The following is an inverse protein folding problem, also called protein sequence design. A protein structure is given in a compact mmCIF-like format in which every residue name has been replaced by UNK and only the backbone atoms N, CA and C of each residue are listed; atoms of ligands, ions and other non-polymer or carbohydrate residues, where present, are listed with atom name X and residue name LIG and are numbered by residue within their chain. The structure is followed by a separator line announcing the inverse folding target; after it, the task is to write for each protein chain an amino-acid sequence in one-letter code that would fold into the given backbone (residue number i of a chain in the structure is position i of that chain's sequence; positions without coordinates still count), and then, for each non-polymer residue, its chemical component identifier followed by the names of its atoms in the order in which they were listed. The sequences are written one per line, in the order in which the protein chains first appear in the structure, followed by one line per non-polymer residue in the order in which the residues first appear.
data_IF_768982749594
#
_entry.id   IF_768982749594
#
_cell.length_a   1.000
_cell.length_b   1.000
_cell.length_c   1.000
_cell.angle_alpha   90.00
_cell.angle_beta   90.00
_cell.angle_gamma   90.00
#
_symmetry.space_group_name_H-M   'P 1'
#
loop_
_entity.id
_entity.type
_entity.pdbx_description
1 polymer ?
#
# COMPACT_ATOMS: atom_id res chain seq x y z
N UNK A 1 23.64 6.47 1.46
CA UNK A 1 22.20 6.88 1.70
C UNK A 1 21.37 6.04 2.35
N UNK A 2 20.30 6.44 3.28
CA UNK A 2 19.79 5.30 4.00
C UNK A 2 18.01 5.85 3.64
N UNK A 3 17.34 4.51 3.21
CA UNK A 3 15.92 4.64 3.15
C UNK A 3 15.82 4.61 4.49
N UNK A 4 14.97 5.78 4.65
CA UNK A 4 14.74 5.87 6.29
C UNK A 4 12.75 6.30 6.42
N UNK A 5 12.09 5.70 6.95
CA UNK A 5 10.89 6.04 7.23
C UNK A 5 10.40 6.45 8.64
N UNK A 6 11.41 6.72 9.30
CA UNK A 6 11.17 6.96 10.66
C UNK A 6 11.73 8.47 10.48
N UNK A 7 10.70 9.15 11.47
CA UNK A 7 10.76 11.04 11.56
C UNK A 7 12.14 11.32 12.52
N UNK A 8 12.96 10.15 12.88
CA UNK A 8 14.09 10.89 13.97
C UNK A 8 15.43 11.18 13.25
N UNK A 9 15.62 11.35 12.15
CA UNK A 9 16.21 12.19 11.05
C UNK A 9 15.82 13.26 10.34
N UNK A 10 14.77 13.73 11.01
CA UNK A 10 14.39 15.18 10.60
C UNK A 10 15.34 16.06 11.04
N UNK A 11 16.24 16.38 11.80
CA UNK A 11 16.99 17.31 11.59
C UNK A 11 17.93 17.74 10.76
N UNK A 12 18.13 16.61 9.46
CA UNK A 12 18.88 17.51 8.24
C UNK A 12 17.69 17.77 7.52
N UNK A 13 16.37 18.22 7.77
CA UNK A 13 15.31 18.22 6.84
C UNK A 13 16.06 20.01 5.84
N UNK A 14 16.29 20.84 7.00
CA UNK A 14 16.59 22.09 6.05
C UNK A 14 17.51 22.29 5.15
N UNK A 15 18.48 21.50 5.10
CA UNK A 15 19.88 21.40 5.06
C UNK A 15 19.68 20.28 3.68
N UNK A 16 18.75 19.36 3.62
CA UNK A 16 18.67 18.55 2.73
C UNK A 16 17.69 19.21 1.67
N UNK A 17 16.45 19.79 2.58
CA UNK A 17 15.76 20.39 1.05
C UNK A 17 16.07 22.28 0.31
N UNK A 18 17.41 22.45 1.27
CA UNK A 18 17.93 23.74 0.64
C UNK A 18 19.29 23.56 -0.64
N UNK A 19 19.37 22.00 -0.61
CA UNK A 19 20.81 21.48 -1.03
C UNK A 19 19.27 20.62 -2.45
N UNK A 20 18.25 20.03 -2.31
CA UNK A 20 17.59 19.36 -3.17
C UNK A 20 17.12 20.30 -4.08
N UNK A 21 16.48 21.50 -3.30
CA UNK A 21 15.72 22.36 -4.66
C UNK A 21 16.56 22.79 -5.87
N UNK A 22 17.96 22.91 -5.61
CA UNK A 22 18.74 23.05 -6.91
C UNK A 22 18.80 22.16 -7.78
N UNK A 23 18.37 20.84 -7.79
CA UNK A 23 18.62 19.93 -8.60
C UNK A 23 17.18 19.60 -8.62
N UNK A 24 15.89 20.13 -8.71
CA UNK A 24 14.62 19.90 -8.96
C UNK A 24 14.47 20.38 -10.08
N UNK A 25 14.29 19.12 -11.23
CA UNK A 25 13.69 19.89 -12.54
C UNK A 25 12.48 20.84 -12.35
N UNK A 26 12.46 21.92 -13.40
CA UNK A 26 11.35 22.67 -13.53
C UNK A 26 10.19 22.17 -14.04
N UNK A 27 9.88 21.32 -14.59
CA UNK A 27 8.96 20.73 -15.25
C UNK A 27 8.32 19.82 -14.10
N UNK A 28 9.33 19.10 -13.35
CA UNK A 28 8.52 18.59 -12.49
C UNK A 28 8.24 19.22 -10.83
N UNK A 29 8.39 20.65 -10.66
CA UNK A 29 8.40 21.56 -9.96
C UNK A 29 6.83 21.77 -10.54
N UNK A 30 6.74 22.07 -11.92
CA UNK A 30 5.76 22.86 -12.62
C UNK A 30 4.24 21.95 -12.25
N UNK A 31 4.54 20.26 -12.43
CA UNK A 31 3.78 19.34 -12.45
C UNK A 31 2.96 19.08 -10.54
N UNK A 32 3.98 19.63 -10.01
CA UNK A 32 3.59 19.79 -8.49
C UNK A 32 3.08 20.80 -8.22
N UNK A 33 2.35 21.89 -8.97
CA UNK A 33 1.85 23.26 -8.70
C UNK A 33 2.66 23.45 -8.05
N UNK A 34 3.92 23.87 -8.00
CA UNK A 34 5.23 24.62 -7.57
C UNK A 34 6.58 25.15 -8.22
N UNK A 35 7.29 26.06 -7.46
CA UNK A 35 8.87 25.83 -8.40
C UNK A 35 9.75 25.78 -7.32
N UNK A 36 11.12 25.35 -8.21
CA UNK A 36 12.16 24.66 -7.50
C UNK A 36 12.71 25.32 -6.15
N UNK A 37 12.33 26.71 -6.60
CA UNK A 37 13.11 27.79 -5.79
C UNK A 37 11.51 27.37 -4.15
N UNK A 38 10.13 27.55 -4.28
CA UNK A 38 9.34 27.50 -3.57
C UNK A 38 9.50 26.06 -2.71
N UNK A 39 9.97 25.12 -3.59
CA UNK A 39 9.44 23.92 -2.82
C UNK A 39 10.34 23.77 -1.47
N UNK A 40 9.53 23.00 -0.73
CA UNK A 40 10.04 23.13 0.90
C UNK A 40 9.52 21.71 0.96
N UNK A 41 9.87 20.38 0.73
CA UNK A 41 8.95 19.09 0.93
C UNK A 41 10.33 18.06 0.54
N UNK A 42 9.96 16.79 1.01
CA UNK A 42 11.10 15.97 0.35
C UNK A 42 10.19 14.96 -0.91
N UNK A 43 11.46 15.01 -1.74
CA UNK A 43 10.87 13.99 -3.08
C UNK A 43 10.60 12.81 -2.74
N UNK A 44 9.31 12.44 -2.59
CA UNK A 44 9.26 10.84 -2.72
C UNK A 44 9.46 10.14 -3.93
N UNK A 45 10.17 8.98 -3.69
CA UNK A 45 10.41 7.74 -4.69
C UNK A 45 9.64 7.11 -5.34
N UNK A 46 8.59 6.76 -4.62
CA UNK A 46 7.97 5.87 -5.46
C UNK A 46 6.39 5.71 -4.21
N UNK A 47 5.45 5.10 -4.77
CA UNK A 47 4.54 5.13 -4.64
C UNK A 47 4.15 3.12 -4.53
N UNK A 48 4.21 2.70 -3.46
CA UNK A 48 3.80 1.37 -2.72
C UNK A 48 2.33 0.83 -2.47
N UNK A 49 1.94 0.34 -2.67
CA UNK A 49 0.62 -0.59 -2.27
C UNK A 49 0.90 -1.89 -1.32
N UNK A 50 0.42 -1.89 -0.25
CA UNK A 50 -0.13 -2.98 0.64
C UNK A 50 -1.46 -3.43 0.50
N UNK A 51 -1.48 -4.72 -0.27
CA UNK A 51 -2.84 -5.38 -1.16
C UNK A 51 -3.33 -6.30 -0.28
N UNK A 52 -4.50 -6.45 -0.32
CA UNK A 52 -5.35 -8.14 -0.07
C UNK A 52 -5.00 -9.27 -1.44
N UNK A 53 -4.01 -9.99 -1.23
CA UNK A 53 -3.94 -10.95 -2.39
C UNK A 53 -4.51 -12.17 -1.89
N UNK A 54 -4.98 -13.25 -2.95
CA UNK A 54 -5.36 -15.03 -2.27
C UNK A 54 -4.82 -15.71 -3.51
N UNK A 55 -4.92 -16.89 -3.08
CA UNK A 55 -3.83 -17.80 -4.13
C UNK A 55 -5.52 -18.38 -4.76
N UNK A 56 -5.35 -18.00 -6.24
CA UNK A 56 -7.08 -18.23 -6.96
C UNK A 56 -7.05 -19.61 -6.97
N UNK A 57 -5.94 -20.84 -6.82
CA UNK A 57 -6.28 -22.42 -7.46
C UNK A 57 -7.39 -23.18 -6.14
N UNK A 58 -7.75 -22.36 -5.18
CA UNK A 58 -8.74 -23.13 -4.55
C UNK A 58 -9.79 -22.74 -4.67
N UNK A 59 -10.78 -23.13 -4.17
CA UNK A 59 -12.46 -22.44 -4.29
C UNK A 59 -13.01 -21.64 -3.66
N UNK A 60 -12.13 -20.36 -3.07
CA UNK A 60 -12.66 -19.12 -1.79
C UNK A 60 -12.39 -18.12 -3.12
N UNK A 61 -13.31 -17.19 -2.93
CA UNK A 61 -12.85 -15.70 -3.79
C UNK A 61 -13.48 -14.59 -2.54
N UNK A 62 -12.58 -13.54 -2.41
CA UNK A 62 -12.88 -12.48 -1.59
C UNK A 62 -13.39 -11.56 -2.55
N UNK A 63 -14.94 -11.21 -2.60
CA UNK A 63 -15.20 -10.12 -3.13
C UNK A 63 -15.61 -8.66 -2.42
N UNK A 64 -15.11 -8.88 -0.86
CA UNK A 64 -15.67 -7.97 -0.40
C UNK A 64 -14.61 -7.84 1.00
N UNK A 65 -14.63 -6.40 1.28
CA UNK A 65 -13.38 -6.79 2.39
C UNK A 65 -13.73 -7.27 3.65
N UNK A 66 -14.70 -7.93 4.09
CA UNK A 66 -15.66 -8.15 4.99
C UNK A 66 -15.20 -9.87 5.00
N UNK A 67 -14.72 -10.13 3.76
CA UNK A 67 -14.55 -11.64 3.76
C UNK A 67 -13.12 -12.14 4.08
N UNK A 68 -12.03 -11.33 4.52
CA UNK A 68 -11.07 -11.63 5.20
C UNK A 68 -11.33 -11.91 6.35
N UNK A 69 -12.38 -11.26 6.74
CA UNK A 69 -12.36 -11.61 8.48
C UNK A 69 -13.19 -12.25 9.03
N UNK A 70 -14.09 -13.13 7.89
CA UNK A 70 -14.63 -14.28 8.51
C UNK A 70 -14.59 -15.69 9.40
N UNK A 71 -15.16 -16.01 9.70
CA UNK A 71 -14.88 -17.10 10.78
C UNK A 71 -14.09 -18.31 10.13
N UNK A 72 -12.83 -18.49 10.57
CA UNK A 72 -11.82 -19.76 9.67
C UNK A 72 -11.13 -18.97 8.67
N UNK A 73 -11.00 -17.87 9.02
CA UNK A 73 -9.94 -17.45 7.82
C UNK A 73 -8.62 -16.47 8.72
N UNK A 74 -7.90 -16.96 8.22
CA UNK A 74 -6.91 -16.25 9.00
C UNK A 74 -5.46 -15.72 7.76
N UNK A 75 -5.76 -14.54 7.87
CA UNK A 75 -4.61 -14.11 7.00
C UNK A 75 -2.91 -14.21 6.83
N UNK A 76 -2.52 -13.94 6.46
CA UNK A 76 -0.94 -14.08 5.83
C UNK A 76 -0.37 -12.54 6.27
N UNK A 77 0.24 -12.35 7.60
CA UNK A 77 0.11 -10.74 8.35
C UNK A 77 1.72 -10.39 8.25
N UNK A 78 2.48 -9.20 8.66
CA UNK A 78 4.01 -8.95 9.10
C UNK A 78 3.79 -8.77 10.86
N UNK A 79 2.03 -8.69 10.96
CA UNK A 79 1.76 -7.93 12.08
C UNK A 79 2.06 -6.58 12.47
N UNK A 80 1.49 -6.01 13.96
CA UNK A 80 1.33 -4.85 13.81
C UNK A 80 2.48 -4.45 15.05
N UNK A 81 3.55 -5.23 15.25
CA UNK A 81 4.47 -4.92 16.04
C UNK A 81 6.02 -4.06 15.42
N UNK A 82 6.28 -5.31 14.21
CA UNK A 82 7.32 -5.04 13.75
C UNK A 82 7.24 -4.28 12.52
N UNK A 83 5.83 -3.88 12.24
CA UNK A 83 5.93 -3.03 10.87
C UNK A 83 5.36 -1.35 10.76
N UNK A 84 5.61 -0.06 10.76
CA UNK A 84 4.98 0.98 11.03
C UNK A 84 3.64 0.97 10.08
N UNK A 85 3.96 0.21 8.91
CA UNK A 85 2.80 0.69 7.98
C UNK A 85 1.82 -0.33 7.85
N UNK A 86 1.96 -1.06 8.41
CA UNK A 86 0.98 -2.31 9.11
C UNK A 86 0.04 -1.40 10.29
N UNK A 87 0.53 -0.73 11.29
CA UNK A 87 -0.32 0.60 11.95
C UNK A 87 -0.79 1.53 11.10
N UNK A 88 -0.56 2.01 10.38
CA UNK A 88 -0.99 2.83 9.65
C UNK A 88 -2.41 2.15 8.75
N UNK A 89 -2.41 1.54 8.25
CA UNK A 89 -3.09 0.76 7.64
C UNK A 89 -4.54 0.90 8.71
N UNK A 90 -4.31 0.12 9.90
CA UNK A 90 -5.61 -0.11 11.07
C UNK A 90 -5.73 1.42 11.48
N UNK A 91 -4.82 2.44 11.60
CA UNK A 91 -5.06 3.74 11.91
C UNK A 91 -5.66 4.26 10.91
N UNK A 92 -5.56 4.20 9.46
CA UNK A 92 -6.48 4.62 8.54
C UNK A 92 -7.99 3.99 8.66
N UNK A 93 -8.53 3.01 8.57
CA UNK A 93 -9.14 2.25 8.80
C UNK A 93 -10.25 3.43 9.72
N UNK A 94 -10.16 4.12 10.77
CA UNK A 94 -10.34 4.53 11.71
C UNK A 94 -11.06 6.21 11.28
N UNK A 95 -10.44 6.74 10.06
CA UNK A 95 -10.89 8.04 9.58
C UNK A 95 -12.21 7.74 9.01
N UNK A 96 -13.39 8.76 8.86
CA UNK A 96 -14.45 8.62 8.66
C UNK A 96 -14.87 8.55 7.21
N UNK A 97 -13.85 8.49 6.32
CA UNK A 97 -14.07 7.93 4.70
C UNK A 97 -13.75 6.52 4.70
N UNK A 98 -12.89 5.79 5.42
CA UNK A 98 -12.63 4.66 5.32
C UNK A 98 -13.40 3.47 6.35
N UNK A 99 -13.76 4.57 7.37
CA UNK A 99 -15.06 3.92 8.19
C UNK A 99 -16.69 3.86 7.44
N UNK A 100 -16.59 4.48 6.40
CA UNK A 100 -17.95 4.92 5.78
C UNK A 100 -17.85 3.76 4.67
N UNK A 101 -16.91 3.54 4.34
CA UNK A 101 -16.29 2.60 2.81
C UNK A 101 -16.57 1.13 3.47
N UNK A 102 -15.75 0.54 4.85
CA UNK A 102 -16.37 -0.55 5.64
C UNK A 102 -17.30 -0.95 5.59
N UNK A 103 -18.02 0.01 6.58
CA UNK A 103 -20.07 0.29 6.65
C UNK A 103 -20.97 0.34 5.10
N UNK A 104 -20.43 0.75 3.96
CA UNK A 104 -21.38 0.28 3.00
C UNK A 104 -20.78 -1.13 2.31
N UNK A 105 -19.52 -1.33 2.58
CA UNK A 105 -19.19 -2.69 1.94
C UNK A 105 -19.71 -3.49 3.11
N UNK A 106 -20.13 -3.73 4.34
CA UNK A 106 -20.97 -4.64 5.20
C UNK A 106 -22.41 -4.66 4.70
N UNK A 107 -23.06 -3.07 4.02
CA UNK A 107 -24.14 -3.26 3.63
C UNK A 107 -24.34 -4.08 2.55
N UNK A 108 -23.83 -4.46 1.81
CA UNK A 108 -23.75 -5.39 0.64
C UNK A 108 -23.62 -6.94 0.84
N UNK A 109 -23.10 -6.80 1.97
CA UNK A 109 -23.05 -8.53 2.39
C UNK A 109 -24.74 -9.43 2.25
N UNK A 110 -24.31 -10.68 2.44
CA UNK A 110 -25.71 -11.09 2.97
C UNK A 110 -26.05 -11.21 4.27
N UNK A 111 -27.51 -11.58 4.36
CA UNK A 111 -28.21 -11.74 5.94
C UNK A 111 -27.51 -12.54 7.14
N UNK A 112 -26.83 -13.67 6.71
CA UNK A 112 -26.19 -14.52 7.21
C UNK A 112 -24.62 -13.97 8.13
N UNK A 113 -23.72 -13.41 7.07
CA UNK A 113 -22.59 -12.44 6.77
C UNK A 113 -22.95 -11.46 8.01
N UNK A 114 -23.62 -10.45 7.42
CA UNK A 114 -24.52 -9.55 8.59
C UNK A 114 -24.86 -9.84 10.06
N UNK A 115 -24.87 -10.78 9.70
CA UNK A 115 -25.67 -11.42 11.59
C UNK A 115 -24.65 -11.96 12.34
N UNK A 116 -23.63 -12.35 11.12
CA UNK A 116 -22.06 -13.18 11.92
C UNK A 116 -21.39 -11.75 12.73
N UNK A 117 -21.15 -10.71 11.73
CA UNK A 117 -20.51 -9.50 12.42
C UNK A 117 -21.16 -8.46 13.21
N UNK A 118 -22.91 -8.45 12.96
CA UNK A 118 -23.51 -7.56 14.03
C UNK A 118 -23.19 -7.44 15.72
N UNK A 119 -23.29 -8.59 15.95
CA UNK A 119 -22.89 -8.51 17.97
C UNK A 119 -21.16 -7.56 17.81
N UNK A 120 -20.17 -8.10 17.03
CA UNK A 120 -18.85 -7.42 16.90
C UNK A 120 -18.99 -5.66 16.81
N UNK A 121 -19.46 -5.76 15.51
CA UNK A 121 -19.97 -4.16 15.29
C UNK A 121 -20.38 -3.72 16.53
N UNK A 122 -22.06 -3.75 17.21
CA UNK A 122 -22.52 -3.57 18.33
C UNK A 122 -21.74 -3.48 19.57
N UNK A 123 -20.49 -4.42 20.23
CA UNK A 123 -19.98 -4.24 20.95
C UNK A 123 -18.93 -3.38 20.98
N UNK A 124 -18.54 -2.48 19.43
CA UNK A 124 -17.26 -1.79 19.55
C UNK A 124 -17.99 -0.08 19.61
N UNK A 125 -19.51 0.03 19.40
CA UNK A 125 -20.14 1.10 19.97
C UNK A 125 -19.65 2.04 20.41
N UNK A 126 -19.94 1.81 22.34
CA UNK A 126 -18.77 2.38 22.88
C UNK A 126 -17.42 2.87 22.58
N UNK A 127 -16.84 1.90 22.58
CA UNK A 127 -14.97 2.45 22.22
C UNK A 127 -15.39 3.18 21.21
N UNK A 128 -15.83 3.21 20.09
CA UNK A 128 -15.87 3.93 18.93
C UNK A 128 -16.37 5.51 19.65
N UNK A 129 -17.27 5.92 20.44
CA UNK A 129 -17.44 7.26 20.85
C UNK A 129 -16.53 7.60 22.01
N UNK A 130 -15.80 6.58 22.63
CA UNK A 130 -14.95 7.05 23.49
C UNK A 130 -13.50 7.59 22.82
N UNK A 131 -12.90 7.07 22.01
CA UNK A 131 -11.89 7.79 20.68
C UNK A 131 -12.72 8.64 20.21
N UNK A 132 -13.69 8.91 19.99
CA UNK A 132 -14.30 10.56 19.01
C UNK A 132 -14.19 9.93 17.50
N UNK A 133 -14.39 8.33 17.05
CA UNK A 133 -14.83 8.27 15.53
C UNK A 133 -16.15 8.94 15.22
N UNK A 134 -16.09 8.92 14.14
CA UNK A 134 -17.59 8.97 13.26
C UNK A 134 -18.81 7.98 13.72
N UNK A 135 -19.89 8.29 13.60
CA UNK A 135 -20.84 7.15 13.59
C UNK A 135 -20.86 5.96 13.34
N UNK A 136 -20.02 5.19 11.96
CA UNK A 136 -19.57 4.48 11.14
C UNK A 136 -18.14 4.24 11.78
N UNK A 137 -17.45 4.73 12.46
CA UNK A 137 -16.02 3.80 13.34
C UNK A 137 -16.40 2.93 14.27
N UNK A 138 -17.50 1.99 14.33
CA UNK A 138 -18.06 0.76 15.07
C UNK A 138 -17.60 -0.04 14.00
N UNK A 139 -17.64 0.12 12.91
CA UNK A 139 -17.39 -0.71 11.88
C UNK A 139 -15.81 -0.58 11.64
N UNK A 140 -15.25 0.12 11.86
CA UNK A 140 -13.74 0.11 11.51
C UNK A 140 -13.15 -0.51 12.73
N UNK A 141 -13.85 0.01 14.06
CA UNK A 141 -12.72 -1.00 15.26
C UNK A 141 -13.48 -2.50 15.04
N UNK A 142 -14.76 -3.19 14.89
CA UNK A 142 -14.80 -4.03 14.60
C UNK A 142 -13.95 -4.97 13.39
N UNK A 143 -13.86 -4.31 12.27
CA UNK A 143 -12.90 -5.02 11.40
C UNK A 143 -11.14 -5.53 12.02
N UNK A 144 -10.77 -4.13 12.67
CA UNK A 144 -9.85 -4.22 13.04
C UNK A 144 -9.56 -5.26 14.10
N UNK A 145 -10.40 -5.13 15.08
CA UNK A 145 -10.51 -6.54 15.98
C UNK A 145 -10.05 -7.63 15.86
N UNK A 146 -11.45 -8.15 14.74
CA UNK A 146 -11.54 -9.41 14.03
C UNK A 146 -9.94 -9.79 12.88
N UNK A 147 -9.60 -8.87 12.47
CA UNK A 147 -8.17 -8.79 11.81
C UNK A 147 -7.37 -9.00 12.65
N UNK A 148 -6.75 -8.46 13.72
CA UNK A 148 -6.00 -8.49 14.95
C UNK A 148 -5.80 -9.71 15.40
N UNK A 149 -7.15 -10.17 15.73
CA UNK A 149 -7.52 -11.31 16.61
C UNK A 149 -7.08 -13.27 15.93
N UNK A 150 -7.16 -12.48 14.52
CA UNK A 150 -7.12 -14.07 13.54
C UNK A 150 -6.23 -13.69 12.71
N UNK A 151 -5.20 -12.89 12.19
CA UNK A 151 -4.07 -12.90 10.97
C UNK A 151 -2.91 -13.79 11.58
N UNK A 152 -2.72 -14.84 11.08
CA UNK A 152 -0.90 -15.39 10.87
C UNK A 152 -0.09 -14.58 10.85
N UNK A 153 0.88 -14.10 11.72
CA UNK A 153 2.12 -13.82 11.97
C UNK A 153 2.95 -14.12 10.78
N UNK A 154 3.89 -13.32 10.28
CA UNK A 154 4.92 -13.13 9.74
C UNK A 154 5.92 -12.68 9.50
N UNK A 155 7.21 -12.62 9.31
CA UNK A 155 8.11 -12.26 9.30
C UNK A 155 8.26 -11.04 8.44
N UNK A 156 7.81 -10.89 7.19
CA UNK A 156 7.87 -9.88 6.18
C UNK A 156 7.18 -10.58 5.27
N UNK A 157 6.89 -9.62 4.14
CA UNK A 157 6.18 -9.16 3.25
C UNK A 157 6.44 -10.45 1.84
N UNK A 158 7.73 -10.85 2.00
CA UNK A 158 8.56 -11.54 1.10
C UNK A 158 8.24 -13.28 1.35
N UNK A 159 8.54 -13.20 2.53
CA UNK A 159 7.84 -14.91 2.87
C UNK A 159 6.06 -14.86 2.58
N UNK A 160 5.25 -14.37 2.95
CA UNK A 160 3.93 -14.04 2.13
C UNK A 160 3.69 -14.49 0.88
N UNK A 161 4.30 -13.19 0.12
CA UNK A 161 4.71 -13.30 -0.80
C UNK A 161 4.71 -15.00 -1.40
N UNK A 162 5.79 -15.32 -1.12
CA UNK A 162 6.42 -17.12 -1.87
C UNK A 162 5.60 -18.29 -1.13
N UNK A 163 4.96 -17.69 0.25
CA UNK A 163 3.72 -18.92 0.43
C UNK A 163 2.76 -18.56 -0.37
N UNK A 164 1.96 -17.39 -1.30
CA UNK A 164 0.78 -17.35 -1.40
C UNK A 164 1.11 -17.37 -3.07
N UNK A 165 2.31 -17.85 -3.81
CA UNK A 165 2.39 -18.19 -5.29
C UNK A 165 2.47 -19.66 -5.13
N UNK A 166 2.24 -20.51 -4.19
CA UNK A 166 2.51 -21.65 -4.45
C UNK A 166 1.05 -22.54 -4.69
N UNK A 167 1.18 -23.33 -5.85
CA UNK A 167 -0.03 -24.18 -6.28
C UNK A 167 -1.08 -25.01 -5.05
N UNK A 168 0.36 -24.92 -4.04
CA UNK A 168 -0.39 -25.68 -2.38
C UNK A 168 -1.08 -24.93 -1.83
N UNK A 169 -0.87 -23.92 -2.12
CA UNK A 169 -1.58 -22.73 -0.97
C UNK A 169 -2.81 -22.14 -1.41
N UNK A 170 -3.36 -22.94 -1.98
CA UNK A 170 -4.87 -23.23 -2.19
C UNK A 170 -5.80 -22.52 -1.39
N UNK A 171 -6.53 -21.39 -1.40
CA UNK A 171 -7.56 -20.89 -0.36
C UNK A 171 -6.80 -19.61 0.70
N UNK A 172 -5.31 -19.51 0.23
CA UNK A 172 -4.58 -18.62 1.45
C UNK A 172 -4.90 -17.47 0.79
N UNK A 173 -4.90 -16.58 1.81
CA UNK A 173 -4.66 -15.16 1.48
C UNK A 173 -3.82 -14.04 2.24
N UNK A 174 -3.49 -12.99 2.25
CA UNK A 174 -2.41 -12.32 2.88
C UNK A 174 -2.71 -10.33 2.68
N UNK A 175 -2.17 -10.12 3.43
CA UNK A 175 -2.38 -8.24 3.65
C UNK A 175 -0.56 -8.26 3.43
N UNK A 176 -0.25 -8.03 2.00
CA UNK A 176 1.26 -7.79 1.63
C UNK A 176 1.37 -6.50 0.62
N UNK A 177 2.73 -6.29 0.78
CA UNK A 177 3.20 -5.68 -0.74
C UNK A 177 3.30 -5.69 -1.91
N UNK A 178 2.41 -5.34 -2.88
CA UNK A 178 2.17 -6.03 -4.16
C UNK A 178 3.55 -6.10 -4.56
N UNK A 179 4.58 -5.07 -4.43
CA UNK A 179 6.00 -5.17 -5.48
C UNK A 179 6.71 -6.03 -5.20
N UNK A 180 5.86 -7.09 -4.26
CA UNK A 180 6.80 -8.32 -4.19
C UNK A 180 6.62 -9.25 -4.96
N UNK A 181 5.46 -9.18 -5.67
CA UNK A 181 5.29 -10.23 -7.06
C UNK A 181 6.48 -10.31 -8.01
N UNK A 182 6.84 -8.73 -8.16
CA UNK A 182 8.12 -8.94 -9.01
C UNK A 182 9.44 -9.94 -9.19
N UNK A 183 9.94 -9.83 -7.68
CA UNK A 183 10.41 -11.13 -7.39
C UNK A 183 10.22 -12.33 -8.11
N UNK A 184 9.22 -12.53 -7.80
CA UNK A 184 8.57 -13.78 -7.85
C UNK A 184 8.75 -13.93 -9.62
N UNK A 185 8.12 -13.33 -10.05
CA UNK A 185 8.33 -12.97 -11.71
C UNK A 185 9.24 -13.10 -12.07
N UNK A 186 10.27 -12.64 -11.53
CA UNK A 186 11.80 -12.65 -12.27
C UNK A 186 12.45 -14.37 -12.28
N UNK A 187 11.71 -15.15 -11.16
CA UNK A 187 12.34 -16.21 -10.93
C UNK A 187 11.29 -17.69 -11.44
N UNK A 188 9.86 -16.96 -11.45
CA UNK A 188 9.07 -18.01 -12.16
C UNK A 188 7.95 -17.08 -12.33
N UNK A 189 7.40 -16.75 -13.92
CA UNK A 189 6.52 -16.51 -14.68
C UNK A 189 5.44 -17.32 -14.17
N UNK A 190 5.07 -18.15 -13.98
CA UNK A 190 4.04 -18.78 -13.58
C UNK A 190 3.26 -18.77 -12.67
N UNK A 191 4.47 -18.71 -11.70
CA UNK A 191 3.76 -18.47 -10.19
C UNK A 191 2.92 -17.51 -9.44
N UNK A 192 3.52 -16.42 -10.73
CA UNK A 192 2.07 -15.10 -10.07
C UNK A 192 0.80 -15.25 -10.83
N UNK A 193 0.84 -16.21 -11.48
CA UNK A 193 -0.76 -16.09 -11.97
C UNK A 193 -1.48 -17.30 -10.52
N UNK A 194 -0.96 -17.68 -10.06
CA UNK A 194 -1.47 -18.15 -8.82
C UNK A 194 -1.98 -17.23 -7.50
N UNK A 195 -2.31 -15.93 -8.05
CA UNK A 195 -2.65 -14.80 -7.23
C UNK A 195 -3.41 -14.12 -7.50
N UNK A 196 -4.63 -13.82 -6.96
CA UNK A 196 -5.36 -12.66 -7.25
C UNK A 196 -5.36 -11.40 -6.09
N UNK A 197 -5.21 -10.17 -6.69
CA UNK A 197 -5.57 -9.32 -6.39
C UNK A 197 -6.72 -8.40 -5.66
N UNK A 198 -7.50 -8.89 -4.51
CA UNK A 198 -8.82 -8.64 -4.14
C UNK A 198 -9.43 -7.56 -5.00
N UNK A 199 -8.83 -6.47 -4.45
CA UNK A 199 -9.23 -5.18 -5.29
C UNK A 199 -9.72 -5.33 -6.61
N UNK A 200 -8.79 -5.66 -7.54
CA UNK A 200 -8.79 -6.09 -9.29
C UNK A 200 -10.16 -6.24 -9.76
N UNK A 201 -11.04 -7.54 -8.90
CA UNK A 201 -11.52 -8.26 -9.45
C UNK A 201 -12.72 -7.31 -9.48
N UNK A 202 -13.83 -7.66 -10.76
CA UNK A 202 -15.05 -6.60 -10.58
C UNK A 202 -16.34 -7.37 -9.56
N UNK A 203 -16.68 -6.15 -9.19
CA UNK A 203 -17.30 -6.15 -8.06
C UNK A 203 -16.92 -6.41 -6.54
N UNK A 204 -15.85 -6.36 -6.53
CA UNK A 204 -15.17 -5.84 -5.39
C UNK A 204 -15.70 -4.76 -4.44
N UNK A 205 -15.89 -5.13 -2.91
CA UNK A 205 -16.56 -4.10 -2.26
C UNK A 205 -15.53 -3.65 -0.93
N UNK A 206 -15.80 -2.26 -0.74
CA UNK A 206 -15.00 -2.13 0.18
C UNK A 206 -13.20 -1.62 -0.33
N UNK A 207 -12.32 -1.98 0.86
CA UNK A 207 -10.69 -0.86 0.43
C UNK A 207 -10.60 -2.27 0.33
N UNK A 208 -9.43 -2.14 -0.62
CA UNK A 208 -8.41 -3.35 -1.53
C UNK A 208 -7.02 -2.99 -1.00
N UNK A 209 -6.82 -2.35 -0.07
CA UNK A 209 -5.44 -1.90 0.46
C UNK A 209 -4.74 -0.40 1.22
N UNK A 210 -3.42 -0.59 1.11
CA UNK A 210 -3.36 0.96 1.65
C UNK A 210 -1.66 1.14 0.65
N UNK A 211 -2.10 2.65 0.63
CA UNK A 211 -1.06 3.27 -0.45
C UNK A 211 0.09 3.89 0.54
N UNK A 212 0.68 4.17 0.15
CA UNK A 212 2.39 5.07 0.94
C UNK A 212 3.42 4.70 0.45
N UNK A 213 4.01 6.15 0.67
CA UNK A 213 5.51 7.11 0.03
C UNK A 213 6.70 6.06 0.26
N UNK A 214 7.62 5.84 -0.51
CA UNK A 214 9.26 5.82 -0.08
C UNK A 214 10.06 7.12 -0.49
N UNK A 215 10.76 7.29 0.71
CA UNK A 215 11.45 8.73 0.62
C UNK A 215 12.71 8.27 0.93
N UNK A 216 13.92 8.79 -0.01
CA UNK A 216 15.03 8.78 -0.03
C UNK A 216 15.61 10.53 1.45
N UNK A 217 16.49 10.07 2.20
CA UNK A 217 16.99 10.60 3.06
C UNK A 217 18.57 10.92 2.89
N UNK A 218 19.07 12.61 2.89
CA UNK A 218 20.88 12.25 3.33
C UNK A 218 20.74 12.24 4.63
N UNK A 219 21.38 11.25 5.23
CA UNK A 219 21.94 11.26 6.51
C UNK A 219 22.55 12.52 7.27
N UNK A 220 22.42 13.07 8.82
CA UNK A 220 22.74 14.14 9.09
C UNK A 220 24.32 14.06 9.03
N UNK A 221 25.17 13.33 9.13
CA UNK A 221 26.72 13.28 9.17
C UNK A 221 27.26 13.16 7.86
N UNK A 222 26.36 13.01 6.74
CA UNK A 222 26.85 12.81 5.45
C UNK A 222 27.71 14.06 5.29
N UNK A 223 29.05 13.27 4.71
CA UNK A 223 30.23 13.93 4.43
C UNK A 223 29.94 14.29 2.54
N UNK A 224 29.26 14.23 1.66
CA UNK A 224 29.05 14.72 0.54
C UNK A 224 27.26 14.75 0.15
N UNK A 225 26.62 15.82 1.32
CA UNK A 225 25.66 16.21 1.12
C UNK A 225 24.68 16.26 -0.28
N UNK A 226 25.49 17.11 -0.92
CA UNK A 226 25.37 17.84 -2.19
C UNK A 226 25.41 16.33 -2.99
N UNK A 227 26.43 15.39 -3.47
CA UNK A 227 26.11 14.31 -4.66
C UNK A 227 24.59 13.21 -3.94
N UNK A 228 24.66 13.31 -2.66
CA UNK A 228 23.57 12.43 -2.06
C UNK A 228 22.28 13.10 -2.71
N UNK A 229 21.91 14.29 -2.40
CA UNK A 229 21.00 15.21 -3.32
C UNK A 229 20.84 15.14 -4.58
N UNK A 230 21.76 15.10 -5.49
CA UNK A 230 21.46 15.06 -6.56
C UNK A 230 20.95 13.60 -7.21
N UNK A 231 22.11 12.89 -6.69
CA UNK A 231 21.23 11.17 -6.08
C UNK A 231 19.90 11.19 -6.26
N UNK A 232 19.48 11.43 -5.29
CA UNK A 232 18.20 11.50 -4.90
C UNK A 232 17.67 12.67 -6.03
N UNK A 233 17.48 13.42 -6.49
CA UNK A 233 17.06 14.45 -7.70
C UNK A 233 17.14 13.73 -8.68
N UNK A 234 17.98 12.53 -8.95
CA UNK A 234 18.25 12.14 -10.76
C UNK A 234 17.21 10.85 -10.12
N UNK A 235 17.37 9.96 -8.89
CA UNK A 235 16.44 8.94 -9.13
C UNK A 235 14.95 9.13 -9.11
N UNK A 236 14.92 10.38 -8.30
CA UNK A 236 12.85 10.35 -8.11
C UNK A 236 12.16 11.39 -9.44
N UNK A 237 13.33 12.02 -9.95
CA UNK A 237 12.95 13.42 -11.19
C UNK A 237 13.39 13.21 -12.33
N UNK A 238 13.88 11.77 -12.90
CA UNK A 238 14.36 11.05 -14.38
C UNK A 238 13.83 9.89 -14.70
N UNK A 239 13.44 9.64 -15.58
CA UNK A 239 13.08 8.01 -16.22
C UNK A 239 14.29 7.15 -15.89
N UNK A 240 15.42 7.33 -16.58
CA UNK A 240 16.63 6.67 -16.34
C UNK A 240 16.72 6.35 -14.76
N UNK A 241 16.78 7.38 -13.95
CA UNK A 241 17.27 7.34 -12.99
C UNK A 241 16.73 6.03 -11.98
N UNK A 242 14.81 6.39 -12.30
CA UNK A 242 13.79 5.38 -11.68
C UNK A 242 13.88 4.41 -12.13
N UNK A 243 14.00 3.97 -13.38
CA UNK A 243 14.05 3.00 -14.23
C UNK A 243 14.87 1.91 -13.45
N UNK A 244 16.49 2.41 -12.82
CA UNK A 244 17.18 1.64 -12.08
C UNK A 244 16.65 0.83 -11.12
N UNK A 245 15.58 2.05 -10.68
CA UNK A 245 15.38 1.03 -8.88
C UNK A 245 13.77 0.49 -9.34
N UNK A 246 12.75 1.34 -9.78
CA UNK A 246 11.30 0.50 -10.00
C UNK A 246 11.60 -0.23 -10.96
N UNK A 247 10.66 -0.91 -10.52
CA UNK A 247 10.30 -2.11 -12.15
C UNK A 247 9.05 -2.31 -12.05
N UNK A 248 8.48 -3.03 -13.28
CA UNK A 248 7.12 -3.02 -13.70
C UNK A 248 6.10 -3.61 -13.10
N UNK A 249 6.02 -3.71 -11.57
CA UNK A 249 5.04 -4.24 -10.60
C UNK A 249 5.29 -3.77 -9.70
N UNK A 250 3.79 -2.47 -8.95
CA UNK A 250 4.10 -1.87 -7.67
C UNK A 250 4.53 -1.23 -7.08
N UNK A 251 5.50 -0.82 -7.78
CA UNK A 251 6.37 -0.18 -7.70
C UNK A 251 6.46 1.51 -8.50
N UNK A 252 5.57 2.18 -8.26
CA UNK A 252 5.04 3.64 -8.91
C UNK A 252 6.10 4.68 -8.73
N UNK A 253 6.58 5.63 -10.38
CA UNK A 253 6.77 7.00 -9.87
C UNK A 253 6.03 7.57 -8.99
N UNK A 254 6.27 8.28 -7.94
CA UNK A 254 5.27 9.50 -6.82
C UNK A 254 5.50 10.43 -7.97
N UNK A 255 6.43 10.63 -9.49
CA UNK A 255 6.79 11.95 -9.92
C UNK A 255 6.02 11.87 -11.30
N UNK A 256 4.91 12.30 -11.78
CA UNK A 256 3.69 12.04 -12.43
C UNK A 256 4.52 12.13 -14.23
N UNK A 257 5.50 12.51 -14.54
CA UNK A 257 6.08 12.62 -15.81
C UNK A 257 6.93 12.05 -15.95
N UNK A 258 7.81 11.39 -15.02
CA UNK A 258 8.14 9.91 -14.41
C UNK A 258 7.23 8.64 -14.80
N UNK A 259 6.53 8.61 -14.12
CA UNK A 259 4.94 7.68 -14.32
C UNK A 259 4.49 7.45 -15.17
N UNK A 260 4.17 8.48 -16.10
CA UNK A 260 3.67 8.95 -17.70
C UNK A 260 4.18 7.94 -18.24
N UNK A 261 5.60 8.32 -18.77
CA UNK A 261 7.36 7.70 -19.60
C UNK A 261 7.32 6.22 -18.98
N UNK A 262 6.82 5.98 -18.18
CA UNK A 262 7.36 4.79 -17.51
C UNK A 262 5.81 3.05 -17.94
N UNK A 263 5.03 4.30 -18.03
CA UNK A 263 3.20 3.67 -18.50
C UNK A 263 3.60 2.68 -19.89
N UNK A 264 4.59 3.00 -21.33
CA UNK A 264 4.89 2.41 -21.87
C UNK A 264 5.81 1.49 -21.55
N UNK A 265 6.49 1.54 -20.74
CA UNK A 265 7.92 0.33 -20.22
C UNK A 265 7.57 -0.34 -19.60
N UNK A 266 6.84 -0.20 -18.68
CA UNK A 266 6.06 -1.05 -18.05
C UNK A 266 4.96 -1.74 -17.70
N UNK A 267 4.60 -2.86 -18.76
CA UNK A 267 3.25 -3.37 -18.47
C UNK A 267 3.17 -4.14 -17.10
N UNK A 268 2.13 -3.72 -16.60
CA UNK A 268 1.54 -4.78 -15.21
C UNK A 268 0.69 -5.54 -15.37
N UNK A 269 1.33 -6.95 -15.22
CA UNK A 269 1.29 -7.76 -15.45
C UNK A 269 -0.19 -8.52 -14.71
N UNK A 270 -0.57 -7.88 -13.57
CA UNK A 270 -1.47 -8.24 -13.14
C UNK A 270 -2.62 -6.68 -12.93
N UNK A 271 -3.84 -6.70 -13.14
CA UNK A 271 -4.77 -5.71 -12.65
C UNK A 271 -4.72 -4.40 -12.89
N UNK A 272 -3.39 -4.04 -14.43
CA UNK A 272 -3.66 -2.96 -14.67
C UNK A 272 -4.71 -2.49 -15.84
N UNK A 273 -5.21 -3.09 -15.85
CA UNK A 273 -6.39 -2.87 -17.21
C UNK A 273 -7.52 -3.54 -16.91
N UNK A 274 -9.15 -3.01 -16.74
CA UNK A 274 -9.77 -3.36 -16.17
C UNK A 274 -10.87 -2.20 -17.31
N UNK A 275 -11.34 -2.75 -18.86
CA UNK A 275 -12.10 -1.88 -19.48
C UNK A 275 -11.44 -0.79 -19.48
N UNK A 276 -9.67 -0.97 -20.18
CA UNK A 276 -9.12 0.03 -21.12
C UNK A 276 -8.64 1.18 -19.68
N UNK A 277 -9.03 0.96 -18.66
CA UNK A 277 -8.87 2.13 -17.33
C UNK A 277 -7.68 1.06 -16.41
N UNK A 278 -6.40 2.17 -16.37
CA UNK A 278 -5.33 1.67 -15.62
C UNK A 278 -6.21 1.70 -13.71
N UNK A 279 -6.48 0.33 -13.04
CA UNK A 279 -6.63 0.44 -11.76
C UNK A 279 -5.62 -0.35 -10.93
N UNK A 280 -4.68 1.17 -10.39
CA UNK A 280 -4.19 0.85 -9.17
C UNK A 280 -5.01 0.25 -8.22
N UNK A 281 -4.29 0.16 -7.09
CA UNK A 281 -4.83 -0.43 -5.56
C UNK A 281 -5.03 1.21 -5.07
N UNK A 282 -5.92 1.10 -4.12
CA UNK A 282 -6.32 2.43 -3.58
C UNK A 282 -4.76 3.84 -4.06
N UNK A 283 -4.91 4.57 -3.77
CA UNK A 283 -4.47 5.40 -3.75
C UNK A 283 -5.11 6.02 -2.52
N UNK A 284 -4.43 6.27 -1.23
CA UNK A 284 -4.86 6.59 -0.20
C UNK A 284 -3.99 7.76 0.09
N UNK A 285 -4.61 9.04 -0.72
CA UNK A 285 -4.36 10.29 -0.53
C UNK A 285 -4.06 11.02 1.19
#
# INVERSE_FOLDING_TARGET
MTLIQDGNQIESKMVQTNILKTFIPADWAQANGTTAEEYNGYLPLQTLNKVFMYNNKGTKTYTNVWDFVKEGEHGLYMGIDSEIVGKNFLYMLTKEEYANNLKDAYDKLDDASKAYFAETIEAMTEQANDFGLSENGKYALAWIKLWVENYNEQTDDGPICNELVKASAADQFGLLVYSKLRSVEETDEVSVNNVTVAAYQDGYEGMGGYGYCHYLFVTANSKYPWTACAFIAYMTCTVDGFSAWGKDMGGYSANPTVLAENEEKFHHTQGGMVDGVETYPVKNE
#
